data_IF_229063652489
#
_entry.id   IF_229063652489
#
_cell.length_a   1.000
_cell.length_b   1.000
_cell.length_c   1.000
_cell.angle_alpha   90.00
_cell.angle_beta   90.00
_cell.angle_gamma   90.00
#
_symmetry.space_group_name_H-M   'P 1'
#
loop_
_entity.id
_entity.type
_entity.pdbx_description
1 polymer ?
#
# COMPACT_ATOMS: atom_id res chain seq x y z
N UNK A 1 -10.00 -1.72 24.22
CA UNK A 1 -11.07 -0.90 24.65
C UNK A 1 -12.24 -1.23 24.18
N UNK A 2 -12.59 -1.41 22.81
CA UNK A 2 -13.87 -1.66 22.44
C UNK A 2 -15.07 -2.25 23.06
N UNK A 3 -14.61 -3.77 23.18
CA UNK A 3 -14.96 -4.46 24.46
C UNK A 3 -15.62 -4.05 25.92
N UNK A 4 -14.83 -3.17 26.23
CA UNK A 4 -14.81 -2.13 27.60
C UNK A 4 -16.14 -1.57 27.05
N UNK A 5 -16.00 -0.82 26.40
CA UNK A 5 -16.82 0.54 26.12
C UNK A 5 -18.38 -0.35 25.66
N UNK A 6 -18.17 -1.65 25.01
CA UNK A 6 -19.73 -1.92 24.59
C UNK A 6 -20.16 -2.64 25.36
N UNK A 7 -19.41 -3.32 26.54
CA UNK A 7 -19.79 -3.75 27.97
C UNK A 7 -21.28 -3.61 27.80
N UNK A 8 -22.51 -2.84 28.09
CA UNK A 8 -23.50 -2.62 28.63
C UNK A 8 -24.23 -2.49 27.79
N UNK A 9 -24.05 -1.70 26.26
CA UNK A 9 -25.19 -1.46 25.40
C UNK A 9 -24.87 -3.14 24.33
N UNK A 10 -23.78 -3.23 24.23
CA UNK A 10 -23.27 -4.86 23.28
C UNK A 10 -24.07 -3.90 21.48
N UNK A 11 -24.14 -2.66 21.50
CA UNK A 11 -24.46 -1.93 20.16
C UNK A 11 -23.06 -1.87 19.19
N UNK A 12 -22.73 -2.37 18.89
CA UNK A 12 -20.88 -2.28 17.93
C UNK A 12 -21.40 -2.62 16.54
N UNK A 13 -20.69 -2.15 16.02
CA UNK A 13 -20.51 -2.46 14.45
C UNK A 13 -19.17 -2.59 14.21
N UNK A 14 -17.94 -3.48 13.76
CA UNK A 14 -16.85 -3.54 13.60
C UNK A 14 -16.84 -3.95 12.45
N UNK A 15 -15.76 -3.24 11.46
CA UNK A 15 -15.62 -3.52 10.20
C UNK A 15 -14.15 -3.29 9.73
N UNK A 16 -13.33 -4.70 9.20
CA UNK A 16 -12.04 -4.72 9.00
C UNK A 16 -11.71 -5.76 7.98
N UNK A 17 -10.36 -6.04 7.81
CA UNK A 17 -10.17 -6.82 6.94
C UNK A 17 -8.64 -7.74 7.09
N UNK A 18 -8.94 -8.80 7.39
CA UNK A 18 -7.64 -9.67 8.36
C UNK A 18 -6.93 -9.74 6.69
N UNK A 19 -6.92 -10.09 6.28
CA UNK A 19 -5.98 -10.06 4.96
C UNK A 19 -5.15 -8.90 4.33
N UNK A 20 -5.34 -7.58 4.65
CA UNK A 20 -5.22 -6.48 4.46
C UNK A 20 -4.24 -6.52 5.86
N UNK A 21 -4.32 -7.25 7.08
CA UNK A 21 -3.41 -6.45 7.92
C UNK A 21 -1.83 -6.28 7.64
N UNK A 22 -1.16 -5.40 7.26
CA UNK A 22 0.00 -4.84 7.06
C UNK A 22 1.46 -4.33 7.96
N UNK A 23 0.23 -4.14 8.97
CA UNK A 23 1.41 -3.23 9.98
C UNK A 23 1.23 -4.25 11.74
N UNK A 24 1.63 -5.46 10.84
CA UNK A 24 2.22 -6.62 12.40
C UNK A 24 3.31 -6.02 12.65
N UNK A 25 3.89 -5.35 12.12
CA UNK A 25 5.51 -5.17 12.55
C UNK A 25 5.54 -3.71 13.11
N UNK A 26 4.26 -3.12 13.00
CA UNK A 26 4.03 -1.98 13.85
C UNK A 26 3.37 -2.10 15.13
N UNK A 27 2.95 -3.81 15.40
CA UNK A 27 2.22 -4.23 16.64
C UNK A 27 0.76 -4.16 16.68
N UNK A 28 0.34 -3.97 15.37
CA UNK A 28 -0.80 -4.53 15.22
C UNK A 28 -1.51 -6.03 15.07
N UNK A 29 -2.13 -6.27 15.78
CA UNK A 29 -2.65 -7.51 15.89
C UNK A 29 -3.97 -8.24 15.18
N UNK A 30 -3.47 -9.24 14.47
CA UNK A 30 -4.83 -9.62 13.33
C UNK A 30 -5.45 -10.14 14.33
N UNK A 31 -5.22 -10.72 15.32
CA UNK A 31 -5.80 -11.48 16.46
C UNK A 31 -7.49 -10.55 17.09
N UNK A 32 -7.43 -9.33 17.29
CA UNK A 32 -8.51 -8.80 17.41
C UNK A 32 -9.49 -9.35 17.16
N UNK A 33 -9.24 -8.97 15.67
CA UNK A 33 -10.78 -9.37 14.68
C UNK A 33 -11.26 -10.36 14.60
N UNK A 34 -10.22 -11.56 14.56
CA UNK A 34 -10.63 -13.19 14.70
C UNK A 34 -11.14 -13.58 16.41
N UNK A 35 -10.95 -12.70 17.00
CA UNK A 35 -11.71 -13.07 18.48
C UNK A 35 -12.52 -12.41 18.61
N UNK A 36 -13.23 -11.62 17.50
CA UNK A 36 -14.45 -10.90 17.63
C UNK A 36 -15.74 -11.58 18.23
N UNK A 37 -16.38 -12.43 17.60
CA UNK A 37 -17.16 -13.57 17.55
C UNK A 37 -17.18 -14.18 18.92
N UNK A 38 -16.07 -14.52 19.66
CA UNK A 38 -15.55 -14.63 20.96
C UNK A 38 -15.77 -13.62 22.26
N UNK A 39 -15.41 -12.68 21.70
CA UNK A 39 -15.60 -11.29 22.48
C UNK A 39 -17.28 -10.93 22.75
N UNK A 40 -18.17 -10.78 21.67
CA UNK A 40 -19.25 -10.70 20.89
C UNK A 40 -20.16 -12.22 21.08
N UNK A 41 -20.39 -12.66 21.52
CA UNK A 41 -21.07 -13.93 21.43
C UNK A 41 -22.40 -13.43 20.89
N UNK A 42 -22.85 -14.50 19.53
CA UNK A 42 -24.23 -13.99 18.93
C UNK A 42 -24.21 -12.58 17.92
N UNK A 43 -23.12 -12.08 17.77
CA UNK A 43 -22.79 -10.64 16.80
C UNK A 43 -23.05 -11.66 15.20
N UNK A 44 -23.78 -10.50 14.36
CA UNK A 44 -23.80 -10.90 13.20
C UNK A 44 -22.66 -11.07 12.02
N UNK A 45 -22.17 -11.77 11.45
CA UNK A 45 -20.90 -11.87 10.89
C UNK A 45 -21.30 -11.56 9.46
N UNK A 46 -21.03 -10.97 8.92
CA UNK A 46 -21.33 -10.26 7.31
C UNK A 46 -20.10 -10.01 6.56
N UNK A 47 -19.68 -11.23 5.37
CA UNK A 47 -18.87 -11.08 4.64
C UNK A 47 -18.97 -10.56 3.45
N UNK A 48 -18.30 -9.65 3.00
CA UNK A 48 -18.35 -8.64 1.57
C UNK A 48 -17.66 -8.97 0.90
N UNK A 49 -17.75 -10.57 0.18
CA UNK A 49 -16.72 -10.96 -1.07
C UNK A 49 -17.12 -10.28 -2.41
N UNK A 50 -17.91 -9.53 -2.53
CA UNK A 50 -17.90 -8.68 -4.10
C UNK A 50 -16.78 -7.89 -3.91
N UNK A 51 -15.97 -7.76 -5.40
CA UNK A 51 -15.01 -6.91 -5.58
C UNK A 51 -15.60 -5.87 -6.49
N UNK A 52 -15.67 -4.48 -6.26
CA UNK A 52 -15.88 -3.63 -7.47
C UNK A 52 -14.61 -2.67 -7.89
N UNK A 53 -13.17 -3.04 -7.36
CA UNK A 53 -12.22 -2.26 -7.58
C UNK A 53 -11.18 -2.60 -8.74
N UNK A 54 -10.99 -4.43 -8.80
CA UNK A 54 -9.79 -5.07 -9.29
C UNK A 54 -10.75 -6.17 -10.73
N UNK A 55 -10.24 -5.83 -11.87
CA UNK A 55 -10.12 -7.10 -12.59
C UNK A 55 -10.02 -8.51 -12.20
N UNK A 56 -10.65 -9.78 -12.80
CA UNK A 56 -10.54 -10.68 -12.50
C UNK A 56 -9.23 -11.59 -12.33
N UNK A 57 -8.23 -11.14 -13.10
CA UNK A 57 -6.36 -11.35 -13.13
C UNK A 57 -5.86 -10.52 -11.87
N UNK A 58 -6.36 -9.33 -11.67
CA UNK A 58 -5.36 -8.59 -10.24
C UNK A 58 -6.23 -9.42 -9.10
N UNK A 59 -7.38 -9.63 -9.51
CA UNK A 59 -8.22 -10.12 -8.18
C UNK A 59 -7.57 -11.85 -7.96
N UNK A 60 -7.36 -12.48 -8.90
CA UNK A 60 -7.13 -13.62 -8.61
C UNK A 60 -5.66 -14.29 -8.57
N UNK A 61 -4.72 -13.59 -8.57
CA UNK A 61 -3.59 -13.60 -8.55
C UNK A 61 -3.58 -12.65 -6.92
N UNK A 62 -4.11 -11.71 -6.33
CA UNK A 62 -4.02 -11.51 -5.04
C UNK A 62 -5.03 -12.49 -4.45
N UNK A 63 -5.71 -13.10 -4.36
CA UNK A 63 -6.03 -14.69 -3.99
C UNK A 63 -5.76 -15.51 -3.78
N UNK A 64 -4.57 -16.03 -4.78
CA UNK A 64 -3.79 -16.98 -4.73
C UNK A 64 -2.44 -16.83 -3.46
N UNK A 65 -1.75 -15.38 -4.13
CA UNK A 65 -1.00 -14.77 -2.66
C UNK A 65 -1.46 -15.37 -1.49
N UNK A 66 -2.30 -14.48 -1.28
CA UNK A 66 -3.27 -14.54 0.37
C UNK A 66 -3.88 -16.37 0.12
N UNK A 67 -3.91 -17.32 -0.39
CA UNK A 67 -4.47 -18.28 0.45
C UNK A 67 -3.01 -18.93 0.90
N UNK A 68 -2.04 -18.59 1.12
CA UNK A 68 -1.02 -19.06 1.82
C UNK A 68 -0.63 -18.44 2.88
N UNK A 69 -1.59 -17.97 3.60
CA UNK A 69 -1.50 -17.33 5.29
C UNK A 69 -2.88 -18.12 5.76
N UNK A 70 -1.85 -18.79 6.39
CA UNK A 70 -3.17 -19.88 7.91
C UNK A 70 -3.39 -18.90 8.65
N UNK A 71 -4.71 -19.44 9.64
CA UNK A 71 -5.13 -18.24 10.39
C UNK A 71 -6.19 -17.59 9.89
N UNK A 72 -6.44 -17.11 8.57
CA UNK A 72 -7.51 -16.37 8.13
C UNK A 72 -8.84 -16.39 8.80
N UNK A 73 -9.67 -15.65 8.29
CA UNK A 73 -11.33 -15.73 8.45
C UNK A 73 -11.85 -16.62 7.31
N UNK A 74 -11.06 -16.79 6.22
CA UNK A 74 -11.61 -17.08 4.84
C UNK A 74 -12.68 -16.20 4.16
N UNK A 75 -12.83 -15.69 3.42
CA UNK A 75 -13.13 -14.96 2.24
C UNK A 75 -13.21 -15.50 0.57
N UNK A 76 -14.08 -15.41 -0.05
CA UNK A 76 -13.40 -15.92 -1.56
C UNK A 76 -13.87 -14.37 -2.04
N UNK A 77 -12.94 -13.59 -2.53
CA UNK A 77 -13.61 -12.51 -3.64
C UNK A 77 -13.86 -12.23 -4.89
N UNK A 78 -14.65 -12.11 -5.12
CA UNK A 78 -15.41 -12.20 -6.77
C UNK A 78 -15.72 -11.26 -7.38
N UNK A 79 -15.48 -11.06 -8.95
CA UNK A 79 -15.64 -9.52 -9.52
C UNK A 79 -16.41 -9.90 -10.70
N UNK A 80 -17.40 -8.85 -11.00
CA UNK A 80 -18.43 -9.25 -12.46
C UNK A 80 -17.30 -8.35 -13.17
N UNK A 81 -16.03 -7.95 -13.38
CA UNK A 81 -15.22 -7.17 -13.91
C UNK A 81 -14.85 -7.77 -14.73
N UNK A 82 -14.50 -7.46 -16.42
CA UNK A 82 -13.67 -8.29 -17.43
C UNK A 82 -12.61 -9.21 -16.51
N UNK A 83 -12.04 -10.12 -17.18
CA UNK A 83 -10.86 -10.79 -16.62
C UNK A 83 -9.80 -9.99 -16.18
N UNK A 84 -9.50 -8.45 -18.05
CA UNK A 84 -8.29 -7.70 -17.57
C UNK A 84 -6.95 -8.36 -18.52
N UNK A 85 -6.07 -7.76 -18.19
CA UNK A 85 -4.88 -8.11 -18.82
C UNK A 85 -4.38 -9.10 -17.83
N UNK A 86 -3.18 -9.80 -18.37
CA UNK A 86 -2.70 -10.78 -17.85
C UNK A 86 -1.50 -9.91 -16.81
N UNK A 87 -1.30 -10.41 -15.71
CA UNK A 87 0.17 -9.52 -15.02
C UNK A 87 1.25 -10.15 -15.59
N UNK A 88 2.38 -8.74 -16.01
CA UNK A 88 3.26 -8.89 -15.76
C UNK A 88 4.49 -9.20 -14.49
N UNK A 89 5.23 -9.88 -14.53
CA UNK A 89 6.03 -10.33 -13.52
C UNK A 89 7.58 -9.87 -14.22
N UNK A 90 8.28 -9.41 -13.97
CA UNK A 90 9.43 -8.48 -14.40
C UNK A 90 10.62 -8.43 -13.52
N UNK A 91 12.08 -9.42 -13.46
CA UNK A 91 13.07 -9.67 -12.55
C UNK A 91 13.98 -8.78 -13.23
N UNK A 92 14.92 -7.70 -12.46
CA UNK A 92 15.53 -6.77 -12.65
C UNK A 92 16.65 -7.14 -11.37
N UNK A 93 17.73 -6.33 -11.95
CA UNK A 93 18.99 -6.48 -11.20
C UNK A 93 19.39 -5.37 -10.18
N UNK A 94 18.57 -4.01 -10.20
CA UNK A 94 18.86 -3.34 -9.31
C UNK A 94 17.82 -2.18 -9.52
N UNK A 95 17.57 -1.14 -8.17
CA UNK A 95 16.46 -0.81 -7.86
C UNK A 95 16.68 0.55 -9.55
N UNK A 96 18.22 1.23 -10.09
CA UNK A 96 17.96 1.60 -11.15
C UNK A 96 17.57 1.37 -12.52
N UNK A 97 17.91 -0.06 -12.84
CA UNK A 97 17.00 -0.71 -13.83
C UNK A 97 15.69 -0.97 -13.30
N UNK A 98 15.26 -1.12 -12.06
CA UNK A 98 13.68 -1.15 -11.49
C UNK A 98 12.86 0.45 -12.30
N UNK A 99 13.47 0.89 -11.68
CA UNK A 99 12.64 2.69 -12.43
C UNK A 99 12.72 2.84 -13.65
N UNK A 100 13.93 2.58 -14.71
CA UNK A 100 14.19 2.47 -15.70
C UNK A 100 13.13 1.79 -16.70
N UNK A 101 12.88 0.09 -16.61
CA UNK A 101 11.60 -0.34 -17.09
C UNK A 101 10.59 0.09 -16.55
N UNK A 102 10.45 0.62 -15.12
CA UNK A 102 8.69 1.29 -14.90
C UNK A 102 8.65 3.02 -15.62
N UNK A 103 9.73 3.52 -15.89
CA UNK A 103 9.55 4.90 -16.67
C UNK A 103 9.52 4.20 -18.31
N UNK A 104 9.85 3.37 -18.64
CA UNK A 104 9.27 3.39 -20.42
C UNK A 104 8.16 2.82 -20.61
N UNK A 105 7.70 1.54 -19.74
CA UNK A 105 6.50 1.38 -19.66
C UNK A 105 5.34 2.76 -19.50
N UNK A 106 5.69 3.39 -18.66
CA UNK A 106 4.96 4.78 -18.31
C UNK A 106 4.71 5.49 -19.71
N UNK A 107 6.19 5.71 -20.45
CA UNK A 107 6.43 6.60 -21.73
C UNK A 107 5.79 5.92 -22.46
N UNK A 108 5.28 4.41 -22.37
CA UNK A 108 4.50 3.59 -23.94
C UNK A 108 3.15 3.51 -23.20
N UNK A 109 2.72 3.71 -22.55
CA UNK A 109 1.29 3.99 -21.80
C UNK A 109 0.56 5.88 -22.27
N UNK A 110 1.50 6.44 -21.94
CA UNK A 110 1.27 7.85 -22.53
C UNK A 110 1.09 7.82 -24.25
N UNK A 111 1.49 7.44 -24.79
CA UNK A 111 1.71 6.74 -26.10
C UNK A 111 0.75 5.90 -26.75
N UNK A 112 -0.15 5.25 -25.69
CA UNK A 112 -1.26 4.61 -26.55
C UNK A 112 -2.43 5.64 -25.79
N UNK A 113 -2.21 6.54 -25.07
CA UNK A 113 -3.20 7.78 -24.61
C UNK A 113 -3.32 7.57 -23.51
N UNK A 114 -3.32 6.81 -22.31
CA UNK A 114 -3.24 6.63 -20.98
C UNK A 114 -2.65 8.07 -20.12
N UNK A 115 -3.60 8.16 -19.40
CA UNK A 115 -3.57 9.51 -18.98
C UNK A 115 -2.64 9.51 -17.37
N UNK A 116 -1.80 10.10 -17.05
CA UNK A 116 -1.11 9.86 -16.06
C UNK A 116 -1.39 9.90 -14.66
N UNK A 117 -2.71 10.20 -14.49
CA UNK A 117 -3.53 10.55 -13.67
C UNK A 117 -3.94 8.75 -13.25
N UNK A 118 -4.12 8.21 -14.04
CA UNK A 118 -4.77 6.76 -14.29
C UNK A 118 -3.22 6.12 -13.90
N UNK A 119 -2.50 6.15 -13.55
CA UNK A 119 -1.08 5.39 -13.44
C UNK A 119 -0.83 5.71 -11.90
N UNK A 120 -0.19 4.63 -11.06
CA UNK A 120 0.70 4.75 -9.78
C UNK A 120 1.51 3.66 -10.03
N UNK A 121 2.71 4.42 -9.29
CA UNK A 121 3.94 3.15 -9.02
C UNK A 121 4.05 3.19 -7.35
N UNK A 122 3.36 1.69 -7.06
CA UNK A 122 3.29 1.25 -5.71
C UNK A 122 4.38 0.31 -5.01
N UNK A 123 5.04 1.13 -4.39
CA UNK A 123 6.36 0.60 -3.68
C UNK A 123 6.31 -0.29 -2.11
N UNK A 124 6.94 -1.12 -1.37
CA UNK A 124 6.78 -1.53 -0.07
C UNK A 124 7.11 -0.38 1.11
N UNK A 125 8.58 -0.03 0.70
CA UNK A 125 9.19 1.07 1.68
C UNK A 125 9.46 2.26 0.87
N UNK A 126 9.77 3.34 1.45
CA UNK A 126 9.85 4.88 1.33
C UNK A 126 11.53 5.14 0.78
N UNK A 127 12.30 4.20 0.85
CA UNK A 127 13.50 4.32 0.18
C UNK A 127 13.42 4.02 -0.84
N UNK A 128 12.72 2.59 -1.83
CA UNK A 128 13.01 2.60 -3.24
C UNK A 128 12.05 3.77 -4.12
N UNK A 129 11.19 4.84 -3.15
CA UNK A 129 10.62 6.10 -4.24
C UNK A 129 11.51 7.09 -5.13
N UNK A 130 12.77 7.21 -4.40
CA UNK A 130 13.87 7.54 -4.75
C UNK A 130 14.28 7.80 -5.99
N UNK A 131 14.43 6.31 -6.54
CA UNK A 131 15.04 5.84 -7.99
C UNK A 131 14.20 6.06 -9.13
N UNK A 132 12.60 6.22 -8.53
CA UNK A 132 11.76 6.38 -9.63
C UNK A 132 11.53 7.49 -9.72
N UNK A 133 11.21 8.46 -8.35
CA UNK A 133 11.34 9.91 -8.52
C UNK A 133 12.52 10.78 -9.24
N UNK A 134 13.93 10.62 -9.01
CA UNK A 134 14.46 10.62 -9.85
C UNK A 134 14.57 10.15 -11.49
N UNK A 135 13.89 8.97 -11.22
CA UNK A 135 13.99 8.66 -13.23
C UNK A 135 13.11 9.26 -13.90
N UNK A 136 11.96 9.48 -13.54
CA UNK A 136 10.68 10.18 -13.67
C UNK A 136 11.13 11.76 -13.94
N UNK A 137 11.61 12.69 -12.89
CA UNK A 137 12.28 13.63 -13.52
C UNK A 137 13.69 14.40 -14.54
N UNK A 138 14.36 12.95 -14.07
CA UNK A 138 14.97 13.06 -15.54
C UNK A 138 14.50 12.64 -16.95
N UNK A 139 12.99 12.22 -17.17
CA UNK A 139 11.98 11.89 -18.35
C UNK A 139 11.00 13.14 -18.51
N UNK A 140 11.01 14.17 -17.20
CA UNK A 140 10.21 15.30 -17.51
C UNK A 140 9.12 14.49 -16.88
N UNK A 141 8.68 13.74 -16.60
CA UNK A 141 7.34 13.15 -16.15
C UNK A 141 6.67 13.61 -14.84
N UNK A 142 5.66 14.84 -15.41
CA UNK A 142 5.13 14.55 -13.97
C UNK A 142 4.83 14.04 -12.91
N UNK A 143 4.72 14.33 -11.32
CA UNK A 143 4.90 12.99 -10.93
C UNK A 143 4.40 13.78 -9.33
N UNK A 144 3.52 12.92 -8.39
CA UNK A 144 3.43 13.15 -6.54
C UNK A 144 3.92 11.94 -6.25
N UNK A 145 4.52 12.44 -5.10
CA UNK A 145 4.70 11.18 -4.53
C UNK A 145 3.88 11.43 -2.88
N UNK A 146 3.22 10.07 -2.61
CA UNK A 146 2.39 9.79 -1.82
C UNK A 146 2.86 9.36 -0.33
N UNK A 147 2.94 9.91 0.74
CA UNK A 147 3.39 8.85 2.13
C UNK A 147 5.47 8.97 2.12
N UNK A 148 5.71 9.73 1.29
CA UNK A 148 7.60 9.59 1.24
C UNK A 148 7.49 10.88 2.43
N UNK A 149 9.04 10.94 2.94
CA UNK A 149 9.46 11.53 3.86
C UNK A 149 9.08 13.14 3.38
N UNK A 150 8.55 14.46 4.46
CA UNK A 150 8.27 15.08 3.72
C UNK A 150 9.83 16.19 3.50
N UNK A 151 9.81 17.42 2.46
CA UNK A 151 10.88 17.65 2.07
C UNK A 151 12.21 18.07 3.21
N UNK A 152 11.36 18.63 4.36
CA UNK A 152 12.71 18.70 5.28
C UNK A 152 12.79 17.61 6.41
N UNK A 153 12.42 16.24 6.30
CA UNK A 153 12.58 15.00 6.79
C UNK A 153 13.82 14.13 5.68
N UNK A 154 13.99 14.62 4.70
CA UNK A 154 14.79 13.98 3.81
C UNK A 154 16.20 14.18 4.50
N UNK A 155 17.11 13.47 4.40
CA UNK A 155 18.58 13.29 4.91
C UNK A 155 19.61 14.10 4.52
N UNK A 156 19.27 14.86 3.02
CA UNK A 156 20.06 15.60 2.46
C UNK A 156 19.71 17.45 2.72
N UNK A 157 18.61 17.24 2.82
CA UNK A 157 17.88 18.65 3.57
C UNK A 157 18.53 19.03 5.06
N UNK A 158 18.02 18.10 6.22
CA UNK A 158 18.74 17.91 7.18
C UNK A 158 20.03 17.98 7.51
N UNK A 159 21.02 17.57 7.02
CA UNK A 159 22.36 17.67 6.78
C UNK A 159 22.61 19.29 6.36
N UNK A 160 21.89 19.60 5.32
CA UNK A 160 22.26 21.16 4.60
C UNK A 160 21.86 21.88 6.03
N UNK A 161 20.81 21.54 6.31
CA UNK A 161 20.10 22.60 8.01
C UNK A 161 21.17 22.34 8.84
N UNK A 162 21.66 21.21 9.00
CA UNK A 162 22.67 20.98 10.39
C UNK A 162 23.80 21.43 9.90
N UNK A 163 24.35 21.87 8.45
CA UNK A 163 25.44 23.00 8.20
C UNK A 163 25.03 24.73 8.39
N UNK A 164 24.15 24.52 7.80
CA UNK A 164 23.96 26.62 8.09
C UNK A 164 23.45 26.75 9.49
N UNK A 165 22.84 25.81 10.37
CA UNK A 165 22.72 25.99 11.76
C UNK A 165 24.13 26.25 12.43
N UNK A 166 25.17 25.59 11.93
CA UNK A 166 26.36 25.84 12.72
C UNK A 166 27.49 26.77 11.97
N UNK A 167 26.61 26.99 11.22
CA UNK A 167 27.43 28.53 10.02
C UNK A 167 26.38 30.13 11.04
N UNK A 168 25.07 29.57 11.45
CA UNK A 168 24.80 31.27 11.93
C UNK A 168 24.73 30.56 13.72
N UNK A 169 24.99 29.52 14.58
CA UNK A 169 25.19 29.81 15.47
C UNK A 169 26.11 28.72 16.20
N UNK A 170 27.32 28.75 15.60
CA UNK A 170 29.12 28.52 15.97
C UNK A 170 29.10 27.95 17.05
N UNK A 171 28.98 28.61 18.42
CA UNK A 171 28.69 28.31 19.83
C UNK A 171 27.74 27.53 20.92
N UNK A 172 26.78 26.53 19.76
CA UNK A 172 25.85 25.42 19.88
C UNK A 172 26.24 23.92 19.99
#
# INVERSE_FOLDING_TARGET
WLRLLAQKSRNICCVGDDDQSIYGWRGAEVGNILKFEKDFPGAKIVRLEQNYRSVGAVLGAASSVIAHNEGRLGKTLWTEAATGDRLKVVGVWDGEEEARVVGDEIEARQREGVSLDEMAILVRASFQMREFEDRLSLLGVPHRIIGGPRFYERQEIRDALAYLRLIAQPAD
#
